data_IF_313905418442
#
_entry.id   IF_313905418442
#
_cell.length_a   1.000
_cell.length_b   1.000
_cell.length_c   1.000
_cell.angle_alpha   90.00
_cell.angle_beta   90.00
_cell.angle_gamma   90.00
#
_symmetry.space_group_name_H-M   'P 1'
#
loop_
_entity.id
_entity.type
_entity.pdbx_description
1 polymer ?
#
# COMPACT_ATOMS: atom_id res chain seq x y z
N UNK A 1 21.02 -1.07 -5.27
CA UNK A 1 21.64 -2.19 -4.14
C UNK A 1 20.81 -2.81 -3.97
N UNK A 2 21.76 -4.16 -4.87
CA UNK A 2 20.25 -5.54 -4.00
C UNK A 2 20.68 -5.58 -2.88
N UNK A 3 19.39 -5.59 -1.66
CA UNK A 3 19.86 -6.33 -0.38
C UNK A 3 19.61 -7.94 -0.58
N UNK A 4 20.73 -8.42 -0.30
CA UNK A 4 20.84 -9.58 -0.42
C UNK A 4 20.38 -10.09 0.79
N UNK A 5 19.78 -11.35 0.88
CA UNK A 5 19.02 -11.31 2.07
C UNK A 5 20.11 -12.74 3.15
N UNK A 6 20.46 -11.93 4.41
CA UNK A 6 21.74 -12.72 5.34
C UNK A 6 21.10 -13.91 5.75
N UNK A 7 22.33 -14.39 5.25
CA UNK A 7 21.97 -16.16 5.67
C UNK A 7 21.41 -17.09 6.88
N UNK A 8 21.79 -15.82 7.89
CA UNK A 8 21.22 -16.65 9.42
C UNK A 8 20.01 -16.37 9.71
N UNK A 9 18.93 -15.91 8.28
CA UNK A 9 17.55 -15.50 7.98
C UNK A 9 16.94 -16.68 8.18
N UNK A 10 17.95 -17.71 7.42
CA UNK A 10 17.52 -19.04 7.12
C UNK A 10 17.63 -19.95 8.33
N UNK A 11 18.96 -19.70 8.75
CA UNK A 11 19.14 -20.59 10.30
C UNK A 11 18.52 -20.67 11.24
N UNK A 12 17.95 -21.28 11.70
CA UNK A 12 17.11 -21.66 12.74
C UNK A 12 17.86 -21.26 13.99
N UNK A 13 19.21 -21.82 14.47
CA UNK A 13 19.87 -22.02 15.27
C UNK A 13 20.85 -20.56 15.32
N UNK A 14 21.12 -19.73 14.22
CA UNK A 14 22.07 -18.64 14.56
C UNK A 14 22.66 -18.22 16.10
N UNK A 15 23.72 -18.25 16.45
CA UNK A 15 23.84 -17.37 17.63
C UNK A 15 23.35 -16.03 17.33
N UNK A 16 23.78 -15.15 15.88
CA UNK A 16 23.49 -13.83 16.04
C UNK A 16 21.63 -13.69 15.59
N UNK A 17 20.95 -14.89 15.52
CA UNK A 17 19.36 -14.69 15.53
C UNK A 17 18.65 -14.59 17.07
N UNK A 18 19.64 -15.89 17.71
CA UNK A 18 19.19 -15.64 19.18
C UNK A 18 19.86 -14.10 19.79
N UNK A 19 20.85 -13.66 19.81
CA UNK A 19 21.08 -12.31 20.06
C UNK A 19 19.95 -11.43 19.67
N UNK A 20 19.43 -11.09 18.39
CA UNK A 20 18.62 -10.08 18.03
C UNK A 20 17.47 -10.62 18.40
N UNK A 21 16.46 -11.50 19.38
CA UNK A 21 15.47 -12.14 19.58
C UNK A 21 14.87 -10.81 20.41
N UNK A 22 15.57 -10.24 21.76
CA UNK A 22 15.28 -9.08 22.59
C UNK A 22 15.01 -8.07 21.94
N UNK A 23 15.51 -7.28 20.99
CA UNK A 23 15.79 -6.41 20.25
C UNK A 23 14.41 -6.31 19.04
N UNK A 24 14.00 -7.88 18.66
CA UNK A 24 13.21 -8.04 17.32
C UNK A 24 11.80 -8.12 18.47
N UNK A 25 11.51 -8.68 19.60
CA UNK A 25 10.63 -8.33 20.81
C UNK A 25 10.20 -7.15 21.12
N UNK A 26 11.10 -6.29 21.28
CA UNK A 26 11.26 -4.70 21.69
C UNK A 26 10.16 -4.21 19.97
N UNK A 27 10.55 -4.42 19.25
CA UNK A 27 10.21 -3.65 17.93
C UNK A 27 8.89 -4.08 17.54
N UNK A 28 8.65 -5.38 17.74
CA UNK A 28 7.66 -5.95 18.05
C UNK A 28 6.45 -5.27 18.96
N UNK A 29 7.05 -5.02 20.06
CA UNK A 29 5.70 -4.27 21.21
C UNK A 29 5.49 -2.66 20.63
N UNK A 30 6.76 -2.58 20.05
CA UNK A 30 6.88 -0.82 20.01
C UNK A 30 5.58 -0.68 18.50
N UNK A 31 5.88 -1.59 17.53
CA UNK A 31 5.12 -1.49 16.68
C UNK A 31 3.60 -1.97 17.00
N UNK A 32 3.03 -3.16 17.69
CA UNK A 32 2.07 -3.10 18.36
C UNK A 32 1.55 -2.16 19.03
N UNK A 33 2.18 -1.29 20.08
CA UNK A 33 1.54 -0.65 20.64
C UNK A 33 1.64 0.74 19.96
N UNK A 34 2.62 1.39 18.50
CA UNK A 34 1.54 2.61 17.77
C UNK A 34 0.82 2.12 16.92
N UNK A 35 0.38 0.73 16.47
CA UNK A 35 -0.86 -0.07 16.30
C UNK A 35 -2.16 0.44 16.63
N UNK A 36 -1.82 0.37 18.12
CA UNK A 36 -3.28 0.10 19.02
C UNK A 36 -3.69 1.80 19.28
N UNK A 37 -2.51 2.76 19.30
CA UNK A 37 -2.84 4.09 19.32
C UNK A 37 -3.21 4.46 18.07
N UNK A 38 -3.40 3.96 16.65
CA UNK A 38 -4.25 4.65 15.71
C UNK A 38 -5.37 4.14 15.45
N UNK A 39 -6.06 4.89 15.54
CA UNK A 39 -7.57 4.98 15.22
C UNK A 39 -7.93 5.09 13.95
N UNK A 40 -8.06 4.10 12.45
CA UNK A 40 -8.26 4.24 11.23
C UNK A 40 -9.44 5.42 10.66
N UNK A 41 -8.77 5.68 10.32
CA UNK A 41 -9.86 6.83 9.81
C UNK A 41 -11.01 6.64 8.35
N UNK A 42 -12.45 6.48 8.24
CA UNK A 42 -13.37 5.92 7.46
C UNK A 42 -13.25 7.03 6.21
N UNK A 43 -13.69 6.94 5.52
CA UNK A 43 -13.72 7.61 4.25
C UNK A 43 -15.50 7.10 3.60
N UNK A 44 -15.99 7.99 2.93
CA UNK A 44 -17.54 8.16 1.91
C UNK A 44 -17.57 7.16 1.25
N UNK A 45 -16.03 6.75 0.37
CA UNK A 45 -15.88 5.75 -0.81
C UNK A 45 -15.19 4.50 -0.07
N UNK A 46 -15.69 3.69 -0.70
CA UNK A 46 -14.90 2.54 -0.53
C UNK A 46 -13.56 2.25 -0.74
N UNK A 47 -12.45 2.02 0.35
CA UNK A 47 -11.26 1.48 -0.32
C UNK A 47 -10.74 0.51 -0.50
N UNK A 48 -10.32 0.01 -1.56
CA UNK A 48 -9.56 -1.09 -1.84
C UNK A 48 -8.18 -1.32 -2.13
N UNK A 49 -7.47 -1.76 -1.26
CA UNK A 49 -5.61 -1.24 -1.03
C UNK A 49 -5.52 -3.22 -1.56
N UNK A 50 -4.22 -2.52 -2.61
CA UNK A 50 -3.81 -3.64 -3.38
C UNK A 50 -2.38 -3.63 -2.67
N UNK A 51 -1.63 -4.77 -1.60
CA UNK A 51 -0.37 -4.92 -1.16
C UNK A 51 0.25 -5.84 -1.44
N UNK A 52 1.05 -5.70 -0.90
CA UNK A 52 2.14 -7.20 -1.23
C UNK A 52 2.92 -7.32 0.85
N UNK A 53 3.00 -8.97 0.93
CA UNK A 53 3.89 -9.31 1.68
C UNK A 53 5.36 -9.26 1.34
N UNK A 54 5.73 -9.20 0.49
CA UNK A 54 7.40 -9.69 -0.22
C UNK A 54 7.41 -8.53 -0.61
N UNK A 55 9.18 -8.04 -0.37
CA UNK A 55 9.90 -7.12 -0.65
C UNK A 55 10.31 -7.23 -1.89
N UNK A 56 10.16 -6.43 -3.02
CA UNK A 56 10.10 -6.68 -4.62
C UNK A 56 9.35 -6.49 -5.22
N UNK A 57 9.11 -6.35 -6.79
CA UNK A 57 8.08 -6.42 -8.10
C UNK A 57 7.32 -7.20 -8.56
N UNK A 58 5.93 -7.29 -7.50
CA UNK A 58 5.54 -8.33 -7.06
C UNK A 58 3.80 -8.52 -8.34
N UNK A 59 4.05 -7.03 -9.33
CA UNK A 59 3.03 -7.03 -10.16
C UNK A 59 1.86 -6.04 -9.41
N UNK A 60 2.19 -5.70 -8.56
CA UNK A 60 0.67 -4.55 -7.83
C UNK A 60 0.06 -3.59 -8.84
N UNK A 61 1.01 -3.01 -8.93
CA UNK A 61 0.57 -1.85 -10.22
C UNK A 61 -0.21 -2.40 -11.35
N UNK A 62 0.08 -3.71 -11.86
CA UNK A 62 -0.71 -3.80 -13.19
C UNK A 62 -1.95 -4.99 -12.39
N UNK A 63 -2.18 -4.91 -11.44
CA UNK A 63 -3.13 -5.66 -10.49
C UNK A 63 -4.01 -4.59 -10.18
N UNK A 64 -3.98 -3.17 -9.93
CA UNK A 64 -4.07 -1.83 -9.51
C UNK A 64 -5.06 -1.37 -10.58
N UNK A 65 -4.35 -1.74 -11.92
CA UNK A 65 -4.41 -1.39 -12.53
C UNK A 65 -6.24 -1.97 -13.59
N UNK A 66 -5.82 -3.31 -13.46
CA UNK A 66 -6.64 -4.33 -13.52
C UNK A 66 -7.64 -4.59 -12.95
N UNK A 67 -7.77 -3.84 -11.68
CA UNK A 67 -8.77 -3.38 -10.57
C UNK A 67 -9.49 -2.46 -11.02
N UNK A 68 -8.80 -1.46 -11.47
CA UNK A 68 -9.81 -0.24 -11.58
C UNK A 68 -10.70 -0.66 -13.30
N UNK A 69 -10.02 -1.03 -14.22
CA UNK A 69 -10.77 -1.19 -15.55
C UNK A 69 -11.76 -2.04 -15.12
N UNK A 70 -11.82 -3.21 -14.38
CA UNK A 70 -13.43 -4.39 -14.14
C UNK A 70 -14.17 -3.20 -12.85
N UNK A 71 -13.66 -2.05 -12.28
CA UNK A 71 -14.60 -1.15 -11.90
C UNK A 71 -15.23 -0.35 -12.75
N UNK A 72 -14.71 -0.22 -13.93
CA UNK A 72 -15.16 0.92 -15.26
C UNK A 72 -15.93 0.08 -15.88
N UNK A 73 -15.73 -1.02 -16.12
CA UNK A 73 -17.02 -1.87 -16.83
C UNK A 73 -17.92 -1.96 -16.25
N UNK A 74 -18.05 -2.42 -15.14
CA UNK A 74 -19.44 -1.96 -14.22
C UNK A 74 -20.11 -0.89 -13.63
N UNK A 75 -19.22 0.46 -14.22
CA UNK A 75 -20.10 1.70 -14.51
C UNK A 75 -19.57 2.56 -12.95
N UNK A 76 -18.62 1.78 -12.23
CA UNK A 76 -18.05 2.91 -11.40
C UNK A 76 -17.04 3.25 -12.11
N UNK A 77 -16.53 4.99 -11.26
CA UNK A 77 -15.28 5.68 -11.22
C UNK A 77 -14.43 5.50 -10.49
N UNK A 78 -13.21 4.89 -10.53
CA UNK A 78 -12.34 4.63 -9.77
C UNK A 78 -11.12 5.27 -9.80
N UNK A 79 -10.68 6.21 -8.53
CA UNK A 79 -9.47 6.31 -8.13
C UNK A 79 -8.26 5.65 -8.17
N UNK A 80 -7.06 5.57 -8.76
CA UNK A 80 -5.84 4.60 -8.41
C UNK A 80 -5.24 5.64 -7.48
N UNK A 81 -4.96 5.73 -6.29
CA UNK A 81 -3.71 6.42 -5.26
C UNK A 81 -2.88 5.50 -4.86
N UNK A 82 -1.56 6.46 -5.78
CA UNK A 82 -0.14 6.38 -5.30
C UNK A 82 0.47 7.14 -4.58
N UNK A 83 1.54 7.14 -3.56
CA UNK A 83 2.04 7.86 -2.88
C UNK A 83 3.06 8.47 -3.64
N UNK A 84 3.38 9.81 -3.92
CA UNK A 84 4.09 10.15 -5.19
C UNK A 84 6.00 10.07 -4.56
N UNK A 85 6.83 9.70 -5.36
CA UNK A 85 7.91 9.55 -5.26
C UNK A 85 8.35 10.19 -6.75
N UNK A 86 9.71 10.74 -6.14
CA UNK A 86 10.26 11.32 -7.55
C UNK A 86 10.89 10.25 -8.48
N UNK A 87 11.49 9.37 -7.85
CA UNK A 87 12.19 8.04 -8.46
C UNK A 87 11.52 6.92 -9.73
N UNK A 88 9.48 7.85 -9.33
CA UNK A 88 8.59 6.52 -10.12
C UNK A 88 8.00 7.56 -11.45
N UNK A 89 8.61 8.66 -12.00
CA UNK A 89 7.90 9.29 -12.85
C UNK A 89 7.32 8.31 -13.89
N UNK A 90 7.62 7.27 -14.22
CA UNK A 90 7.32 6.28 -15.75
C UNK A 90 6.60 5.66 -14.96
N UNK A 91 6.01 4.94 -13.83
CA UNK A 91 5.20 4.26 -13.46
C UNK A 91 4.08 4.58 -13.55
N UNK A 92 4.02 6.49 -13.02
CA UNK A 92 3.55 7.40 -12.41
C UNK A 92 2.71 7.89 -14.17
N UNK A 93 3.20 7.68 -15.38
CA UNK A 93 2.81 8.04 -16.85
C UNK A 93 2.27 7.09 -16.80
N UNK A 94 2.98 5.62 -17.24
CA UNK A 94 1.96 4.53 -17.35
C UNK A 94 0.57 4.12 -16.87
N UNK A 95 0.61 4.49 -15.73
CA UNK A 95 -0.57 4.46 -14.72
C UNK A 95 -1.87 5.45 -15.23
N UNK A 96 -1.27 6.46 -15.55
CA UNK A 96 -2.28 7.73 -15.90
C UNK A 96 -2.41 7.56 -17.41
N UNK A 97 -1.98 7.06 -18.36
CA UNK A 97 -2.33 7.00 -20.00
C UNK A 97 -3.24 6.04 -19.89
N UNK A 98 -3.27 4.84 -19.44
CA UNK A 98 -3.85 3.34 -19.19
C UNK A 98 -5.22 3.77 -18.71
N UNK A 99 -5.46 4.39 -17.45
CA UNK A 99 -6.17 4.58 -16.60
C UNK A 99 -6.87 6.73 -16.57
N UNK A 100 -6.22 7.07 -16.59
CA UNK A 100 -6.70 8.56 -16.49
C UNK A 100 -7.62 9.03 -15.00
N UNK A 101 -7.33 7.78 -13.92
CA UNK A 101 -7.75 8.11 -12.81
C UNK A 101 -6.98 8.33 -11.53
N UNK A 102 -5.46 8.41 -12.18
CA UNK A 102 -4.70 8.59 -10.89
C UNK A 102 -4.51 9.63 -10.34
N UNK A 103 -4.19 9.63 -8.76
CA UNK A 103 -4.43 10.58 -7.72
C UNK A 103 -3.14 10.29 -7.58
N UNK A 104 -1.89 10.97 -7.33
CA UNK A 104 -0.40 11.16 -6.61
C UNK A 104 -0.70 12.24 -5.34
N UNK A 105 -0.35 11.72 -4.13
CA UNK A 105 0.01 12.71 -3.35
C UNK A 105 0.98 12.01 -2.40
N UNK A 106 1.86 12.71 -1.16
CA UNK A 106 2.83 12.36 -0.35
C UNK A 106 2.20 11.75 0.56
N UNK A 107 0.53 12.11 1.14
CA UNK A 107 -0.43 11.65 2.15
C UNK A 107 -1.66 11.16 1.45
N UNK A 108 -1.48 9.91 1.61
CA UNK A 108 -2.81 9.12 1.12
C UNK A 108 -3.93 9.34 1.74
N UNK A 109 -3.99 10.13 2.58
CA UNK A 109 -5.15 10.50 3.47
C UNK A 109 -5.74 11.69 2.32
N UNK A 110 -4.86 12.33 2.52
CA UNK A 110 -5.15 14.03 1.75
C UNK A 110 -5.46 13.32 0.08
N UNK A 111 -4.88 12.53 -0.30
CA UNK A 111 -5.48 11.78 -1.69
C UNK A 111 -6.64 11.04 -1.80
N UNK A 112 -7.30 10.41 -0.93
CA UNK A 112 -8.81 9.99 -0.64
C UNK A 112 -9.46 10.75 -0.56
N UNK A 113 -9.19 11.88 0.25
CA UNK A 113 -10.28 13.57 0.34
C UNK A 113 -10.47 14.12 -0.87
N UNK A 114 -9.29 14.24 -1.92
CA UNK A 114 -9.00 14.28 -3.24
C UNK A 114 -10.33 13.84 -3.96
N UNK A 115 -10.05 12.78 -4.00
CA UNK A 115 -10.64 11.68 -4.79
C UNK A 115 -12.34 11.61 -4.25
N UNK A 116 -12.63 11.78 -3.10
CA UNK A 116 -14.35 12.20 -2.55
C UNK A 116 -14.61 13.61 -3.33
N UNK A 117 -13.64 14.41 -2.86
CA UNK A 117 -14.20 15.81 -4.10
C UNK A 117 -13.91 15.97 -5.45
N UNK A 118 -13.31 15.01 -6.03
CA UNK A 118 -13.42 14.59 -7.69
C UNK A 118 -14.79 13.54 -8.04
N UNK A 119 -15.22 13.45 -6.96
CA UNK A 119 -16.70 12.62 -7.33
C UNK A 119 -16.41 10.88 -7.69
N UNK A 120 -14.86 10.38 -7.24
CA UNK A 120 -15.01 8.98 -7.70
C UNK A 120 -15.40 8.23 -6.86
N UNK A 121 -16.19 7.24 -7.03
CA UNK A 121 -16.42 6.36 -6.26
C UNK A 121 -15.96 5.09 -5.47
N UNK A 122 -15.08 5.13 -5.96
CA UNK A 122 -14.04 3.53 -5.39
C UNK A 122 -12.62 4.73 -5.59
N UNK A 123 -11.68 3.91 -3.97
CA UNK A 123 -10.60 4.57 -3.69
C UNK A 123 -9.62 3.08 -4.29
N UNK A 124 -8.69 3.14 -4.93
CA UNK A 124 -7.92 1.99 -4.86
C UNK A 124 -6.46 2.41 -4.82
N UNK A 125 -5.85 1.89 -2.94
CA UNK A 125 -4.53 2.05 -2.81
C UNK A 125 -3.83 1.15 -3.40
N UNK A 126 -2.94 1.65 -4.59
CA UNK A 126 -1.63 0.71 -5.06
C UNK A 126 -0.17 0.79 -4.03
N UNK A 127 -0.05 -0.04 -3.22
CA UNK A 127 1.05 -0.44 -2.02
C UNK A 127 0.74 0.61 -0.86
N UNK A 128 -0.70 0.27 -0.29
CA UNK A 128 -1.27 0.70 0.88
C UNK A 128 -1.38 -0.17 2.24
N UNK A 129 -0.67 -1.35 1.86
CA UNK A 129 -1.11 -2.27 2.94
C UNK A 129 -0.48 -1.76 4.14
N UNK A 130 0.86 -1.38 5.03
CA UNK A 130 1.41 -0.48 6.06
C UNK A 130 0.44 0.21 6.82
N UNK A 131 -0.09 1.26 5.87
CA UNK A 131 -0.97 2.46 6.03
C UNK A 131 -1.95 2.16 6.74
N UNK A 132 -2.14 2.26 8.13
CA UNK A 132 -2.79 1.50 9.44
C UNK A 132 -3.55 2.93 9.54
N UNK A 133 -3.38 3.88 9.48
CA UNK A 133 -4.19 5.29 9.15
C UNK A 133 -5.81 5.41 8.77
N UNK A 134 -5.20 4.04 7.76
CA UNK A 134 -6.84 4.59 6.55
C UNK A 134 -7.59 3.36 6.88
N UNK A 135 -8.80 3.27 6.90
CA UNK A 135 -9.51 2.49 6.76
C UNK A 135 -10.40 1.46 5.59
N UNK A 136 -9.15 0.48 5.71
CA UNK A 136 -9.63 -0.44 4.05
C UNK A 136 -11.07 -1.31 3.89
N UNK A 137 -11.94 -1.37 3.21
CA UNK A 137 -13.06 -2.06 2.78
C UNK A 137 -12.51 -3.38 2.58
N UNK A 138 -11.52 -3.42 1.29
CA UNK A 138 -10.63 -4.74 1.25
C UNK A 138 -9.69 -4.52 0.73
N UNK A 139 -8.60 -5.58 1.20
CA UNK A 139 -7.23 -6.03 1.12
C UNK A 139 -7.00 -7.29 0.27
N UNK A 140 -6.11 -6.72 -0.91
CA UNK A 140 -5.66 -7.88 -1.70
C UNK A 140 -4.17 -7.79 -1.89
N UNK A 141 -3.55 -9.15 -1.81
CA UNK A 141 -2.69 -9.24 -0.95
C UNK A 141 -1.68 -10.39 -2.41
#
# INVERSE_FOLDING_TARGET
MKFLKPKFWESKNNILAILLRPISFLFYFLTALRKSLISPRKFKIPIICVGNIYVGGTGKTPVSIMIANILKTNNKNPAIIKKYYKDHEDEHKLINNITNSLILNKNRVAAIEKAERENFDVGILDDGFQDHTIKKTLNII
#
